data_IF_521108626890
#
_entry.id   IF_521108626890
#
_cell.length_a   1.000
_cell.length_b   1.000
_cell.length_c   1.000
_cell.angle_alpha   90.00
_cell.angle_beta   90.00
_cell.angle_gamma   90.00
#
_symmetry.space_group_name_H-M   'P 1'
#
loop_
_entity.id
_entity.type
_entity.pdbx_description
1 polymer ?
#
# COMPACT_ATOMS: atom_id res chain seq x y z
N UNK A 1 -8.17 24.70 -2.38
CA UNK A 1 -6.64 25.03 -2.46
C UNK A 1 -6.71 23.75 -3.52
N UNK A 2 -5.44 24.29 -4.31
CA UNK A 2 -5.09 23.13 -5.42
C UNK A 2 -4.92 22.00 -5.17
N UNK A 3 -5.11 20.70 -5.53
CA UNK A 3 -4.67 19.14 -4.95
C UNK A 3 -3.52 19.10 -5.20
N UNK A 4 -2.59 18.79 -3.94
CA UNK A 4 -1.31 18.30 -3.92
C UNK A 4 -0.45 17.52 -4.77
N UNK A 5 0.04 18.23 -5.48
CA UNK A 5 0.75 16.86 -6.92
C UNK A 5 1.95 16.43 -6.36
N UNK A 6 2.03 16.71 -4.77
CA UNK A 6 3.02 15.31 -4.05
C UNK A 6 2.72 14.17 -4.19
N UNK A 7 3.69 13.16 -4.12
CA UNK A 7 3.26 11.47 -4.78
C UNK A 7 4.44 11.03 -3.39
N UNK A 8 4.18 10.67 -2.54
CA UNK A 8 4.60 9.64 -1.74
C UNK A 8 5.25 8.05 -1.87
N UNK A 9 6.11 8.00 -1.83
CA UNK A 9 6.46 6.54 -2.58
C UNK A 9 7.34 5.77 -0.93
N UNK A 10 6.93 4.78 -0.80
CA UNK A 10 6.95 3.91 0.25
C UNK A 10 8.31 3.02 0.01
N UNK A 11 9.30 2.75 0.40
CA UNK A 11 10.32 1.85 0.36
C UNK A 11 10.94 1.39 1.52
N UNK A 12 10.73 0.18 1.85
CA UNK A 12 11.63 -0.60 3.17
C UNK A 12 12.55 0.12 3.10
N UNK A 13 13.66 0.04 4.66
CA UNK A 13 15.06 0.17 4.36
C UNK A 13 16.09 -0.98 3.71
N UNK A 14 15.57 -1.83 3.74
CA UNK A 14 16.74 -3.36 3.03
C UNK A 14 16.53 -3.22 1.44
N UNK A 15 15.37 -2.87 1.10
CA UNK A 15 14.68 -2.59 -0.37
C UNK A 15 15.50 -1.62 -1.10
N UNK A 16 15.06 -1.54 -2.49
CA UNK A 16 15.58 -0.71 -3.40
C UNK A 16 14.43 -0.56 -4.70
N UNK A 17 14.35 0.29 -5.61
CA UNK A 17 13.91 0.48 -6.39
C UNK A 17 14.63 -0.05 -8.02
N UNK A 18 14.02 -1.05 -8.99
CA UNK A 18 14.40 -1.91 -9.56
C UNK A 18 14.91 -1.17 -10.90
N UNK A 19 15.30 0.03 -11.22
CA UNK A 19 15.77 0.71 -12.82
C UNK A 19 15.72 1.93 -12.08
N UNK A 20 16.97 3.26 -12.76
CA UNK A 20 16.50 4.76 -12.81
C UNK A 20 15.20 5.48 -13.32
N UNK A 21 14.51 4.44 -13.53
CA UNK A 21 13.47 4.73 -14.99
C UNK A 21 12.21 5.13 -13.70
N UNK A 22 12.10 4.25 -13.22
CA UNK A 22 11.03 4.21 -11.78
C UNK A 22 10.23 5.37 -11.61
N UNK A 23 10.72 6.69 -11.86
CA UNK A 23 10.21 7.93 -11.05
C UNK A 23 9.65 8.28 -12.27
N UNK A 24 10.27 8.34 -13.11
CA UNK A 24 9.39 8.72 -14.88
C UNK A 24 8.22 7.48 -15.13
N UNK A 25 8.21 6.14 -14.62
CA UNK A 25 6.96 5.55 -15.47
C UNK A 25 5.90 6.03 -14.12
N UNK A 26 6.40 6.32 -12.24
CA UNK A 26 5.24 7.04 -12.11
C UNK A 26 5.02 8.25 -12.23
N UNK A 27 5.77 9.07 -12.71
CA UNK A 27 5.08 10.47 -13.22
C UNK A 27 4.11 10.30 -14.19
N UNK A 28 4.60 10.05 -14.75
CA UNK A 28 3.47 9.32 -16.20
C UNK A 28 2.25 8.95 -15.61
N UNK A 29 2.21 7.44 -14.65
CA UNK A 29 1.17 7.00 -14.41
C UNK A 29 0.21 8.10 -13.71
N UNK A 30 0.76 8.91 -12.84
CA UNK A 30 -0.18 10.33 -11.86
C UNK A 30 -0.33 11.28 -13.14
N UNK A 31 -0.08 11.36 -14.06
CA UNK A 31 -0.16 12.81 -14.77
C UNK A 31 -1.10 12.47 -15.84
N UNK A 32 -1.12 10.85 -16.34
CA UNK A 32 -1.94 10.59 -17.39
C UNK A 32 -3.59 10.00 -16.85
N UNK A 33 -3.63 9.57 -15.41
CA UNK A 33 -4.68 8.83 -15.12
C UNK A 33 -4.84 9.70 -13.45
N UNK A 34 -6.47 9.44 -13.65
CA UNK A 34 -7.13 10.10 -12.23
C UNK A 34 -6.72 9.53 -10.95
N UNK A 35 -5.60 8.34 -10.75
CA UNK A 35 -5.22 7.75 -9.64
C UNK A 35 -4.51 8.56 -8.55
N UNK A 36 -5.31 7.93 -7.02
CA UNK A 36 -4.57 8.75 -6.00
C UNK A 36 -3.33 7.64 -5.36
N UNK A 37 -3.77 6.46 -5.56
CA UNK A 37 -2.77 5.33 -5.28
C UNK A 37 -2.23 4.21 -6.20
N UNK A 38 -1.27 3.92 -5.95
CA UNK A 38 -0.51 2.92 -6.80
C UNK A 38 0.09 1.79 -5.98
N UNK A 39 -0.39 0.38 -6.60
CA UNK A 39 0.70 -0.58 -6.00
C UNK A 39 1.01 -1.73 -6.95
N UNK A 40 2.15 -2.49 -6.90
CA UNK A 40 2.39 -2.83 -8.22
C UNK A 40 3.60 -4.11 -7.84
N UNK A 41 3.97 -4.93 -9.10
CA UNK A 41 5.15 -5.67 -9.11
C UNK A 41 6.14 -5.65 -8.48
N UNK A 42 6.62 -6.77 -7.85
CA UNK A 42 7.91 -6.57 -7.16
C UNK A 42 8.78 -7.49 -7.53
N UNK A 43 10.26 -7.56 -7.88
CA UNK A 43 11.18 -8.91 -7.95
C UNK A 43 11.60 -9.04 -6.54
N UNK A 44 11.47 -10.23 -6.35
CA UNK A 44 12.30 -11.12 -5.27
C UNK A 44 12.70 -12.22 -5.53
N UNK A 45 13.39 -13.28 -4.59
CA UNK A 45 14.22 -14.13 -4.78
C UNK A 45 13.47 -15.15 -5.21
N UNK A 46 12.29 -15.32 -5.72
CA UNK A 46 11.55 -16.34 -6.37
C UNK A 46 11.12 -16.05 -7.07
N UNK A 47 11.06 -14.62 -7.91
CA UNK A 47 10.89 -14.17 -9.06
C UNK A 47 9.72 -13.15 -8.94
N UNK A 48 9.08 -12.35 -10.08
CA UNK A 48 8.30 -11.56 -9.87
C UNK A 48 6.78 -12.01 -9.33
N UNK A 49 6.62 -11.66 -8.39
CA UNK A 49 5.54 -11.23 -7.66
C UNK A 49 4.63 -9.77 -7.45
N UNK A 50 3.18 -9.45 -7.76
CA UNK A 50 2.04 -8.83 -7.28
C UNK A 50 1.01 -9.30 -8.26
N UNK A 51 -0.41 -8.67 -8.12
CA UNK A 51 -1.57 -8.92 -8.34
C UNK A 51 -2.24 -8.09 -8.03
N UNK A 52 -3.01 -7.87 -9.17
CA UNK A 52 -4.00 -6.30 -9.49
C UNK A 52 -5.64 -7.17 -8.61
N UNK A 53 -5.73 -6.25 -7.57
CA UNK A 53 -7.41 -6.59 -6.84
C UNK A 53 -8.71 -6.53 -7.89
N UNK A 54 -9.35 -7.92 -7.38
CA UNK A 54 -10.53 -7.84 -8.22
C UNK A 54 -11.33 -6.83 -8.59
N UNK A 55 -12.21 -6.27 -9.50
CA UNK A 55 -12.96 -5.23 -9.73
C UNK A 55 -13.79 -5.42 -8.95
N UNK A 56 -14.80 -6.53 -8.67
CA UNK A 56 -15.52 -6.66 -7.70
C UNK A 56 -15.31 -6.45 -5.95
N UNK A 57 -13.60 -6.54 -5.43
CA UNK A 57 -13.36 -6.12 -4.83
C UNK A 57 -13.40 -4.84 -4.32
N UNK A 58 -12.74 -4.24 -5.54
CA UNK A 58 -12.74 -2.68 -5.35
C UNK A 58 -14.01 -2.00 -5.40
N UNK A 59 -15.12 -2.29 -5.91
CA UNK A 59 -16.22 -2.01 -6.26
C UNK A 59 -17.39 -1.66 -4.90
N UNK A 60 -16.83 -2.90 -3.92
CA UNK A 60 -17.96 -3.25 -2.63
C UNK A 60 -16.87 -2.83 -1.94
N UNK A 61 -15.73 -2.31 -2.06
CA UNK A 61 -14.99 -1.94 -0.82
C UNK A 61 -14.74 -3.14 0.05
N UNK A 62 -13.95 -4.24 -0.29
CA UNK A 62 -13.62 -5.31 0.53
C UNK A 62 -12.33 -5.99 0.52
N UNK A 63 -11.57 -4.60 0.29
CA UNK A 63 -9.91 -4.75 1.00
C UNK A 63 -9.93 -5.60 2.22
N UNK A 64 -10.35 -5.71 4.14
CA UNK A 64 -9.89 -5.80 4.39
C UNK A 64 -10.46 -7.58 4.76
N UNK A 65 -11.61 -7.65 3.79
CA UNK A 65 -12.58 -9.26 3.63
C UNK A 65 -11.38 -9.91 3.00
N UNK A 66 -10.34 -9.47 1.81
CA UNK A 66 -9.75 -10.18 0.55
C UNK A 66 -7.90 -10.06 1.17
N UNK A 67 -7.95 -11.41 0.35
CA UNK A 67 -6.48 -11.30 0.33
C UNK A 67 -5.74 -9.97 0.05
N UNK A 68 -4.44 -10.43 0.61
CA UNK A 68 -3.62 -8.61 0.60
C UNK A 68 -2.84 -8.47 -0.68
N UNK A 69 -3.18 -7.53 -1.32
CA UNK A 69 -2.41 -7.61 -2.95
C UNK A 69 -1.98 -6.04 -3.23
N UNK A 70 -2.15 -5.44 -2.14
CA UNK A 70 -1.39 -3.92 -2.22
C UNK A 70 -0.05 -4.22 -2.40
N UNK A 71 0.86 -4.55 -2.32
CA UNK A 71 2.61 -4.95 -2.65
C UNK A 71 3.19 -4.14 -3.03
N UNK A 72 4.18 -4.13 -3.10
CA UNK A 72 5.94 -2.74 -3.24
C UNK A 72 5.51 -3.10 -5.09
N UNK A 73 6.20 -1.97 -5.70
CA UNK A 73 6.17 -0.48 -4.78
C UNK A 73 5.16 0.26 -4.56
N UNK A 74 4.81 0.86 -3.39
CA UNK A 74 3.03 1.16 -2.90
C UNK A 74 3.89 2.84 -3.07
N UNK A 75 3.08 3.94 -4.23
CA UNK A 75 3.18 4.91 -4.22
C UNK A 75 1.30 5.73 -3.75
N UNK A 76 1.29 7.20 -3.63
CA UNK A 76 -0.27 7.71 -3.26
C UNK A 76 -0.13 8.83 -3.17
N UNK A 77 -0.84 9.67 -3.55
CA UNK A 77 -1.08 11.42 -3.15
C UNK A 77 -1.19 11.79 -1.75
N UNK A 78 -0.29 12.39 -1.19
CA UNK A 78 0.16 13.37 -0.23
C UNK A 78 -1.22 13.41 0.67
N UNK A 79 -1.82 13.93 0.02
CA UNK A 79 -3.85 14.73 0.32
C UNK A 79 -4.45 13.09 1.32
N UNK A 80 -4.58 12.14 -0.07
CA UNK A 80 -4.96 10.93 0.46
C UNK A 80 -4.39 10.48 2.06
N UNK A 81 -3.13 10.43 2.28
CA UNK A 81 -2.65 10.20 3.40
C UNK A 81 -2.82 10.88 4.26
N UNK A 82 -2.88 12.54 4.52
CA UNK A 82 -3.61 12.82 5.78
C UNK A 82 -4.86 13.06 6.04
N UNK A 83 -5.51 12.43 4.84
CA UNK A 83 -7.18 12.04 5.17
C UNK A 83 -6.96 10.35 5.91
N UNK A 84 -5.78 10.00 6.66
CA UNK A 84 -6.20 8.74 7.49
C UNK A 84 -5.90 9.27 8.71
N UNK A 85 -6.94 8.62 9.17
CA UNK A 85 -7.08 9.21 11.00
C UNK A 85 -5.71 7.94 11.29
N UNK A 86 -5.03 9.08 12.62
CA UNK A 86 -4.15 8.75 13.72
C UNK A 86 -4.18 7.68 14.17
N UNK A 87 -5.81 7.25 14.66
CA UNK A 87 -6.06 6.14 15.47
C UNK A 87 -6.02 4.72 15.07
N UNK A 88 -5.92 4.79 13.28
CA UNK A 88 -5.97 3.31 12.52
C UNK A 88 -4.58 3.12 12.45
N UNK A 89 -3.97 3.77 12.47
CA UNK A 89 -2.38 3.61 13.19
C UNK A 89 -1.85 2.95 14.13
N UNK A 90 -2.68 3.24 14.87
CA UNK A 90 -2.26 2.72 16.22
C UNK A 90 -2.98 1.33 16.93
N UNK A 91 -2.30 0.43 17.40
CA UNK A 91 -2.94 -1.11 18.48
C UNK A 91 -3.91 -0.58 19.10
N UNK A 92 -4.14 -1.75 19.75
CA UNK A 92 -4.89 -1.36 21.23
C UNK A 92 -4.14 -1.25 22.72
N UNK A 93 -3.03 -0.83 22.63
CA UNK A 93 -2.04 -0.07 23.41
C UNK A 93 -1.95 1.01 22.98
N UNK A 94 -2.52 1.87 22.07
CA UNK A 94 -2.26 3.21 21.02
C UNK A 94 -0.95 3.56 20.69
N UNK A 95 -0.03 2.47 20.76
CA UNK A 95 1.14 2.53 19.60
C UNK A 95 1.46 2.23 18.26
N UNK A 96 2.03 2.72 17.77
CA UNK A 96 1.98 2.69 16.39
C UNK A 96 2.40 1.26 15.73
N UNK A 97 1.81 0.17 15.12
CA UNK A 97 2.06 -1.10 14.96
C UNK A 97 3.85 -1.22 14.21
N UNK A 98 4.31 -2.08 14.92
CA UNK A 98 5.56 -2.34 14.56
C UNK A 98 5.95 -3.52 13.68
N UNK A 99 4.60 -4.27 12.96
CA UNK A 99 4.49 -5.41 11.95
C UNK A 99 3.07 -4.81 11.46
N UNK A 100 3.20 -5.51 10.35
CA UNK A 100 1.81 -5.16 9.38
C UNK A 100 1.19 -4.17 9.28
N UNK A 101 2.05 -2.50 9.01
CA UNK A 101 1.92 -1.67 9.64
C UNK A 101 1.78 -0.97 7.75
N UNK A 102 1.90 -1.49 7.36
CA UNK A 102 1.54 -1.28 5.53
C UNK A 102 0.12 -1.51 5.37
N UNK A 103 -0.41 -2.75 5.65
CA UNK A 103 -2.05 -2.77 5.68
C UNK A 103 -2.55 -1.61 7.13
N UNK A 104 -1.94 -0.94 8.11
CA UNK A 104 -2.48 0.10 8.33
C UNK A 104 -2.30 1.26 7.81
N UNK A 105 -1.75 1.41 6.53
CA UNK A 105 -1.53 2.43 6.29
C UNK A 105 -2.28 2.14 4.44
N UNK A 106 -2.20 1.06 4.08
CA UNK A 106 -2.81 0.98 2.62
C UNK A 106 -4.64 0.80 2.97
N UNK A 107 -5.28 -0.10 3.54
CA UNK A 107 -6.58 -0.24 3.75
C UNK A 107 -7.47 1.11 3.71
N UNK A 108 -7.08 2.19 4.46
CA UNK A 108 -8.15 3.22 4.60
C UNK A 108 -7.72 3.96 3.04
N UNK A 109 -6.35 4.35 2.93
CA UNK A 109 -6.07 5.21 1.31
C UNK A 109 -6.58 4.12 0.28
N UNK A 110 -6.35 2.50 -0.09
CA UNK A 110 -7.23 2.00 -0.87
C UNK A 110 -8.85 2.26 -0.81
N UNK A 111 -9.24 2.25 0.72
CA UNK A 111 -10.76 2.24 0.60
C UNK A 111 -11.50 3.54 0.05
N UNK A 112 -10.46 4.87 0.59
CA UNK A 112 -11.20 6.21 0.43
C UNK A 112 -11.00 6.31 -1.52
N UNK A 113 -9.34 5.48 -1.52
CA UNK A 113 -9.65 5.89 -3.60
C UNK A 113 -10.74 5.20 -4.48
N UNK A 114 -11.16 4.20 -3.61
CA UNK A 114 -11.91 3.31 -4.84
C UNK A 114 -11.43 2.50 -5.91
N UNK A 115 -12.56 3.48 -7.24
CA UNK A 115 -11.79 3.37 -8.47
C UNK A 115 -10.28 3.71 -8.77
N UNK A 116 -9.93 4.95 -8.02
CA UNK A 116 -8.84 5.51 -8.54
C UNK A 116 -7.64 4.98 -7.82
N UNK A 117 -7.28 3.72 -8.06
CA UNK A 117 -6.08 3.01 -7.62
C UNK A 117 -5.46 2.30 -8.98
N UNK A 118 -4.73 2.04 -9.21
CA UNK A 118 -3.66 1.61 -10.17
C UNK A 118 -2.69 0.34 -9.90
N UNK A 119 -2.56 -0.35 -10.35
CA UNK A 119 -2.11 -1.34 -10.29
C UNK A 119 -1.03 -1.38 -11.70
N UNK A 120 0.23 -1.48 -10.91
CA UNK A 120 1.72 -1.11 -12.20
C UNK A 120 2.08 -2.68 -12.37
N UNK A 121 1.85 -3.04 -13.43
CA UNK A 121 2.31 -4.48 -13.50
C UNK A 121 3.97 -4.30 -14.07
N UNK A 122 4.82 -3.47 -14.26
CA UNK A 122 6.34 -3.44 -14.45
C UNK A 122 6.70 -3.48 -13.15
N UNK A 123 7.79 -4.20 -13.09
CA UNK A 123 8.62 -4.13 -12.19
C UNK A 123 9.51 -2.88 -11.42
N UNK A 124 8.84 -2.27 -10.47
CA UNK A 124 9.53 -1.23 -10.14
C UNK A 124 10.32 -1.24 -8.71
N UNK A 125 10.57 -2.37 -8.38
CA UNK A 125 10.64 -2.59 -7.17
C UNK A 125 11.75 -4.39 -6.59
N UNK A 126 12.55 -3.92 -6.03
CA UNK A 126 13.13 -5.16 -5.57
C UNK A 126 13.40 -5.48 -3.80
N UNK A 127 12.47 -6.47 -3.37
CA UNK A 127 11.86 -7.28 -2.49
C UNK A 127 13.23 -8.12 -1.75
N UNK A 128 13.90 -7.46 -0.94
CA UNK A 128 14.87 -8.47 -0.40
C UNK A 128 14.33 -9.70 0.51
N UNK A 129 13.75 -10.12 0.65
CA UNK A 129 13.20 -11.68 1.07
C UNK A 129 13.82 -12.74 1.37
N UNK A 130 15.39 -12.04 1.58
CA UNK A 130 16.02 -12.93 2.05
C UNK A 130 17.01 -12.93 3.15
N UNK A 131 16.36 -11.29 3.86
CA UNK A 131 16.90 -10.72 4.66
C UNK A 131 16.54 -11.73 6.13
N UNK A 132 17.25 -12.16 7.08
CA UNK A 132 17.24 -13.38 7.81
C UNK A 132 16.53 -12.38 8.90
N UNK A 133 16.54 -11.15 9.58
CA UNK A 133 15.71 -10.37 10.59
C UNK A 133 14.34 -9.97 9.65
N UNK A 134 14.06 -9.99 8.69
CA UNK A 134 12.68 -9.66 8.12
C UNK A 134 11.62 -10.08 9.12
N UNK A 135 10.70 -9.10 9.99
CA UNK A 135 9.02 -9.29 10.16
C UNK A 135 8.41 -10.89 9.91
N UNK A 136 8.21 -11.13 8.69
CA UNK A 136 7.87 -12.67 8.20
C UNK A 136 8.62 -13.75 9.03
N UNK A 137 9.72 -13.47 8.89
CA UNK A 137 10.87 -14.59 9.34
C UNK A 137 10.32 -14.45 10.71
N UNK A 138 10.97 -14.16 11.56
CA UNK A 138 11.20 -13.56 12.83
C UNK A 138 9.69 -12.92 14.34
N UNK A 139 8.96 -12.16 13.40
CA UNK A 139 7.57 -11.77 14.02
C UNK A 139 6.38 -12.32 13.85
N UNK A 140 6.22 -13.17 12.96
CA UNK A 140 4.75 -14.07 12.14
C UNK A 140 3.42 -13.95 12.64
N UNK A 141 3.72 -14.40 13.91
CA UNK A 141 2.15 -14.53 15.16
C UNK A 141 2.04 -13.26 14.79
N UNK A 142 3.00 -11.93 15.74
CA UNK A 142 2.72 -10.71 16.16
C UNK A 142 2.19 -10.12 14.30
N UNK A 143 2.83 -10.66 13.53
CA UNK A 143 2.06 -9.99 11.82
C UNK A 143 0.39 -10.35 11.74
N UNK A 144 0.24 -11.60 12.28
CA UNK A 144 -0.86 -12.28 11.65
C UNK A 144 -1.81 -11.68 12.83
N UNK A 145 -1.25 -11.53 14.19
CA UNK A 145 -2.58 -10.80 15.60
C UNK A 145 -2.59 -9.43 15.09
N UNK A 146 -1.66 -8.50 14.68
CA UNK A 146 -1.78 -7.11 14.01
C UNK A 146 -2.73 -6.94 12.66
N UNK A 147 -2.55 -8.01 11.75
CA UNK A 147 -3.05 -7.81 10.61
C UNK A 147 -4.61 -7.81 10.71
N UNK A 148 -5.09 -9.15 12.10
CA UNK A 148 -6.47 -9.55 12.13
C UNK A 148 -6.94 -8.42 12.93
N UNK A 149 -6.06 -7.78 13.57
CA UNK A 149 -6.44 -6.54 14.18
C UNK A 149 -7.19 -5.44 13.57
N UNK A 150 -6.03 -5.00 12.57
CA UNK A 150 -6.07 -4.00 11.28
C UNK A 150 -7.09 -3.92 10.67
N UNK A 151 -7.51 -5.05 9.79
CA UNK A 151 -8.99 -5.74 9.32
C UNK A 151 -9.97 -5.56 10.13
N UNK A 152 -10.01 -5.64 11.26
CA UNK A 152 -11.74 -5.20 12.26
C UNK A 152 -11.35 -3.94 12.17
N UNK A 153 -10.78 -2.95 12.25
CA UNK A 153 -10.99 -1.32 12.28
C UNK A 153 -12.57 -1.08 11.13
N UNK A 154 -13.01 0.07 11.64
CA UNK A 154 -13.87 0.73 10.93
C UNK A 154 -12.99 1.14 9.21
N UNK A 155 -14.22 0.90 8.66
CA UNK A 155 -13.98 1.09 6.76
C UNK A 155 -14.23 2.59 6.84
N UNK A 156 -13.28 3.25 5.46
CA UNK A 156 -13.67 3.90 4.55
C UNK A 156 -14.54 4.39 3.64
N UNK A 157 -15.00 5.66 4.21
CA UNK A 157 -16.06 5.60 2.55
C UNK A 157 -15.23 6.42 1.44
N UNK A 158 -15.32 6.15 0.62
CA UNK A 158 -14.59 6.58 -0.64
C UNK A 158 -14.93 8.46 -0.29
N UNK A 159 -13.69 8.72 -0.81
CA UNK A 159 -13.50 10.22 -0.75
C UNK A 159 -13.51 10.90 -2.40
N UNK A 160 -14.12 12.00 -2.35
CA UNK A 160 -13.62 12.33 -3.66
C UNK A 160 -12.72 13.77 -3.58
N UNK A 161 -11.57 13.45 -3.65
CA UNK A 161 -10.31 14.54 -4.14
C UNK A 161 -10.70 15.32 -5.50
N UNK A 162 -10.86 16.47 -4.97
CA UNK A 162 -10.88 17.13 -6.04
C UNK A 162 -9.28 17.80 -7.00
#
# INVERSE_FOLDING_TARGET
KEPSLTIDILIDGDDYLYSGDVLNILFEKYSETDCLITYGSHLCSKGVRGKKYPGLIRKFNLFREYFWYASHLRTFRHDLWLSVNKQDLLDKNRKYYSVAWDLAIMFPMLEMAGSRQEFIKEVLYVYNDENPISDHKIRRKQQILAAKEIRKKGKYRKKDFI
#
